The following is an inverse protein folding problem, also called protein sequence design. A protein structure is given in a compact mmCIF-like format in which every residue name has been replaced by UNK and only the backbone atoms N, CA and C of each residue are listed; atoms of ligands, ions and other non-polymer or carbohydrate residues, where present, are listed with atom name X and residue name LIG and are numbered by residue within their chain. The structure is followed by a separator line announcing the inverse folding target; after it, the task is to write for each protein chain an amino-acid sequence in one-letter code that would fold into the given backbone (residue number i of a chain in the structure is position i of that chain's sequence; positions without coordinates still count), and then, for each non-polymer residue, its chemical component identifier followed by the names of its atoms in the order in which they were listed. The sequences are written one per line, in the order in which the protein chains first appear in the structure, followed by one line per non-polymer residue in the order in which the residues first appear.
data_IF_401216934023
#
_entry.id   IF_401216934023
#
_cell.length_a   1.000
_cell.length_b   1.000
_cell.length_c   1.000
_cell.angle_alpha   90.00
_cell.angle_beta   90.00
_cell.angle_gamma   90.00
#
_symmetry.space_group_name_H-M   'P 1'
#
loop_
_entity.id
_entity.type
_entity.pdbx_description
1 polymer ?
#
# COMPACT_ATOMS: atom_id res chain seq x y z
N UNK A 1 8.39 -3.85 16.21
CA UNK A 1 8.80 -5.43 16.53
C UNK A 1 8.26 -5.93 15.16
N UNK A 2 7.43 -6.43 14.20
CA UNK A 2 6.97 -6.85 13.35
C UNK A 2 7.74 -6.19 11.95
N UNK A 3 7.39 -4.65 12.30
CA UNK A 3 7.72 -3.93 11.00
C UNK A 3 9.11 -3.27 10.61
N UNK A 4 9.96 -4.34 11.80
CA UNK A 4 11.21 -3.37 11.71
C UNK A 4 11.99 -4.75 11.15
N UNK A 5 11.51 -6.29 10.73
CA UNK A 5 12.26 -7.50 10.53
C UNK A 5 12.02 -7.50 9.08
N UNK A 6 13.24 -8.06 8.51
CA UNK A 6 13.03 -8.44 7.01
C UNK A 6 12.17 -8.88 6.48
N UNK A 7 11.44 -8.88 5.53
CA UNK A 7 10.29 -9.78 4.95
C UNK A 7 10.94 -11.06 4.74
N UNK A 8 11.87 -11.57 4.76
CA UNK A 8 12.15 -12.83 4.88
C UNK A 8 11.93 -13.71 5.83
N UNK A 9 12.57 -12.69 7.18
CA UNK A 9 12.30 -13.49 8.40
C UNK A 9 10.73 -13.45 8.74
N UNK A 10 9.97 -12.66 8.78
CA UNK A 10 8.42 -12.32 8.46
C UNK A 10 8.12 -13.64 8.24
N UNK A 11 7.94 -13.96 7.09
CA UNK A 11 7.68 -15.03 6.12
C UNK A 11 8.02 -16.37 7.24
N UNK A 12 9.51 -16.45 7.51
CA UNK A 12 9.81 -17.73 7.96
C UNK A 12 8.95 -17.51 9.94
N UNK A 13 8.94 -16.54 9.88
CA UNK A 13 8.31 -16.72 11.71
C UNK A 13 6.51 -16.80 10.71
N UNK A 14 6.26 -16.46 9.70
CA UNK A 14 4.47 -16.97 9.70
C UNK A 14 4.14 -18.16 9.71
N UNK A 15 5.64 -18.91 8.83
CA UNK A 15 5.33 -19.88 8.57
C UNK A 15 5.61 -21.06 10.11
N UNK A 16 5.95 -20.50 11.12
CA UNK A 16 6.34 -21.66 12.14
C UNK A 16 5.28 -21.63 12.97
N UNK A 17 5.57 -22.40 14.48
CA UNK A 17 4.94 -22.83 15.45
C UNK A 17 4.12 -22.07 16.09
N UNK A 18 4.56 -20.24 15.79
CA UNK A 18 4.59 -19.04 16.81
C UNK A 18 3.37 -18.87 16.70
N UNK A 19 2.35 -18.24 17.50
CA UNK A 19 1.14 -17.90 17.64
C UNK A 19 1.15 -16.12 16.82
N UNK A 20 2.03 -15.70 16.84
CA UNK A 20 2.32 -14.75 15.41
C UNK A 20 3.20 -14.33 15.17
N UNK A 21 3.61 -13.65 14.27
CA UNK A 21 2.53 -13.27 12.99
C UNK A 21 1.52 -14.09 12.47
N UNK A 22 0.06 -13.67 12.89
CA UNK A 22 -0.67 -14.43 12.12
C UNK A 22 -1.55 -13.89 11.36
N UNK A 23 -2.93 -14.31 10.56
CA UNK A 23 -3.56 -13.68 10.05
C UNK A 23 -4.02 -12.07 9.45
N UNK A 24 -4.29 -11.89 11.07
CA UNK A 24 -4.22 -10.26 11.19
C UNK A 24 -2.93 -9.12 10.81
N UNK A 25 -1.91 -10.05 11.00
CA UNK A 25 -0.85 -9.24 10.73
C UNK A 25 -0.50 -9.32 9.05
N UNK A 26 -0.52 -10.18 8.41
CA UNK A 26 -1.07 -10.03 7.22
C UNK A 26 -1.37 -9.68 6.37
N UNK A 27 -3.31 -9.51 7.04
CA UNK A 27 -3.77 -8.69 6.33
C UNK A 27 -3.44 -7.20 6.44
N UNK A 28 -2.88 -6.66 7.42
CA UNK A 28 -2.93 -4.95 7.10
C UNK A 28 -1.45 -5.12 6.70
N UNK A 29 -0.33 -5.98 6.47
CA UNK A 29 0.65 -6.01 5.62
C UNK A 29 -0.07 -5.90 4.12
N UNK A 30 -0.67 -6.79 3.95
CA UNK A 30 -1.34 -6.54 2.44
C UNK A 30 -2.11 -4.73 2.23
N UNK A 31 -2.96 -4.86 3.10
CA UNK A 31 -3.78 -3.22 3.21
C UNK A 31 -2.30 -2.23 2.86
N UNK A 32 -1.31 -2.46 4.22
CA UNK A 32 -0.70 -1.43 3.82
C UNK A 32 0.29 -0.93 2.23
N UNK A 33 0.77 -2.25 1.91
CA UNK A 33 1.29 -2.43 0.38
C UNK A 33 0.45 -2.21 -0.59
N UNK A 34 -1.11 -2.31 -0.42
CA UNK A 34 -2.10 -1.88 -1.22
C UNK A 34 -1.77 -0.37 -1.79
N UNK A 35 -1.63 0.03 -0.33
CA UNK A 35 -2.25 1.77 0.17
C UNK A 35 -0.76 2.64 -1.05
N UNK A 36 0.11 1.74 -0.29
CA UNK A 36 1.08 2.59 -0.70
C UNK A 36 1.68 2.15 -2.27
N UNK A 37 1.26 1.55 -3.05
CA UNK A 37 0.72 1.32 -4.19
C UNK A 37 0.09 2.56 -4.91
N UNK A 38 -1.45 2.75 -4.27
CA UNK A 38 -2.09 3.75 -4.40
C UNK A 38 -1.81 4.75 -4.67
N UNK A 39 -0.56 5.23 -3.43
CA UNK A 39 -0.17 6.29 -3.23
C UNK A 39 1.04 6.73 -4.20
N UNK A 40 2.04 5.45 -5.09
CA UNK A 40 2.37 5.66 -5.40
C UNK A 40 1.72 6.23 -7.12
N UNK A 41 1.28 5.24 -7.23
CA UNK A 41 -0.11 5.57 -8.81
C UNK A 41 -0.07 7.22 -8.81
N UNK A 42 -0.89 7.74 -8.00
CA UNK A 42 -1.32 8.62 -7.22
C UNK A 42 -0.22 9.98 -7.33
N UNK A 43 0.79 9.81 -6.76
CA UNK A 43 2.37 11.18 -6.70
C UNK A 43 2.55 10.91 -8.46
N UNK A 44 2.59 10.19 -9.16
CA UNK A 44 3.00 10.13 -10.75
C UNK A 44 2.06 10.25 -11.75
N UNK A 45 0.96 10.77 -10.97
CA UNK A 45 -0.45 11.61 -11.59
C UNK A 45 -0.77 12.74 -11.40
N UNK A 46 -0.69 13.16 -10.43
CA UNK A 46 -0.90 14.46 -9.79
C UNK A 46 0.02 15.26 -10.64
N UNK A 47 -0.41 16.89 -10.98
CA UNK A 47 0.55 17.83 -11.76
C UNK A 47 0.94 17.32 -12.87
N UNK A 48 0.72 16.02 -13.76
CA UNK A 48 1.25 15.73 -15.33
C UNK A 48 0.37 16.49 -16.02
N UNK A 49 1.49 17.32 -16.96
CA UNK A 49 0.14 17.88 -18.08
C UNK A 49 -0.73 17.59 -18.93
N UNK A 50 -0.83 16.07 -19.23
CA UNK A 50 -2.02 15.16 -19.66
C UNK A 50 -3.23 15.14 -18.89
N UNK A 51 -2.94 15.63 -17.35
CA UNK A 51 -3.98 15.90 -16.20
C UNK A 51 -5.01 17.24 -16.40
N UNK A 52 -4.37 17.93 -16.90
CA UNK A 52 -4.64 19.51 -16.62
C UNK A 52 -5.69 19.61 -17.31
N UNK A 53 -5.96 19.63 -18.43
CA UNK A 53 -7.42 19.66 -18.89
C UNK A 53 -8.47 18.91 -18.66
N UNK A 54 -8.36 18.19 -17.62
CA UNK A 54 -9.59 17.78 -17.02
C UNK A 54 -10.43 18.52 -15.92
N UNK A 55 -12.02 18.70 -16.33
CA UNK A 55 -12.45 19.01 -15.36
C UNK A 55 -12.65 19.03 -13.76
N UNK A 56 -12.71 19.44 -12.67
CA UNK A 56 -12.53 19.73 -11.42
C UNK A 56 -13.08 18.28 -11.33
N UNK A 57 -14.43 17.98 -11.80
CA UNK A 57 -14.75 16.79 -11.06
C UNK A 57 -14.41 15.15 -11.81
N UNK A 58 -13.80 15.23 -12.67
CA UNK A 58 -12.66 14.11 -13.40
C UNK A 58 -11.26 13.90 -12.08
N UNK A 59 -10.56 15.25 -11.82
CA UNK A 59 -9.67 15.57 -11.12
C UNK A 59 -9.94 14.85 -9.66
N UNK A 60 -10.93 15.61 -9.48
CA UNK A 60 -11.61 14.99 -7.82
C UNK A 60 -11.34 13.11 -7.81
N UNK A 61 -11.76 12.59 -9.02
CA UNK A 61 -11.77 11.08 -9.02
C UNK A 61 -10.36 10.84 -9.02
N UNK A 62 -9.36 11.05 -9.67
CA UNK A 62 -7.89 10.99 -10.15
C UNK A 62 -7.65 10.99 -8.61
N UNK A 63 -7.59 12.16 -7.54
CA UNK A 63 -6.85 12.48 -6.18
C UNK A 63 -7.62 11.27 -4.94
N UNK A 64 -8.43 10.55 -5.35
CA UNK A 64 -9.31 10.04 -4.32
C UNK A 64 -7.72 8.60 -4.72
N UNK A 65 -7.64 8.34 -3.08
CA UNK A 65 -6.57 7.21 -2.46
C UNK A 65 -7.85 5.69 -2.51
#
# INVERSE_FOLDING_TARGET
MLQDLKLKDFIEELGSNSPAPGGGSIAALSASMASALASMVFNLTIGKKEYLEYDDSIKKILILP
#
